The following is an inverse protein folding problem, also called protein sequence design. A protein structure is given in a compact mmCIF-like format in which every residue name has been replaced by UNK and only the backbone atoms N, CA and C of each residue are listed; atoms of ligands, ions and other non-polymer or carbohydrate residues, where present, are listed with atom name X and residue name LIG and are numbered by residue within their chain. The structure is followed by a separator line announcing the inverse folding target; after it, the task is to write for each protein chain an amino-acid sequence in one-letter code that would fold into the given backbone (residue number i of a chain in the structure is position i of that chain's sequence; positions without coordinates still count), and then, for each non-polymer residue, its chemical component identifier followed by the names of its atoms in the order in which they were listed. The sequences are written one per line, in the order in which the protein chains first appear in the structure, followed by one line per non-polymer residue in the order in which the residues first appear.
data_IF_716079987995
#
_entry.id   IF_716079987995
#
_cell.length_a   1.000
_cell.length_b   1.000
_cell.length_c   1.000
_cell.angle_alpha   90.00
_cell.angle_beta   90.00
_cell.angle_gamma   90.00
#
_symmetry.space_group_name_H-M   'P 1'
#
loop_
_entity.id
_entity.type
_entity.pdbx_description
1 polymer ?
#
# COMPACT_ATOMS: atom_id res chain seq x y z
N UNK A 1 0.14 10.02 -57.39
CA UNK A 1 1.08 10.99 -57.57
C UNK A 1 1.60 10.75 -56.61
N UNK A 2 2.84 10.37 -57.08
CA UNK A 2 4.60 10.27 -56.73
C UNK A 2 5.04 9.95 -55.49
N UNK A 3 5.23 9.24 -54.64
CA UNK A 3 6.85 8.55 -55.41
C UNK A 3 8.32 9.67 -54.87
N UNK A 4 8.85 9.25 -53.82
CA UNK A 4 10.19 9.63 -54.15
C UNK A 4 10.57 8.45 -52.98
N UNK A 5 11.52 7.39 -53.84
CA UNK A 5 12.73 6.80 -53.43
C UNK A 5 13.99 7.42 -53.06
N UNK A 6 14.88 7.10 -52.39
CA UNK A 6 16.62 7.62 -52.52
C UNK A 6 17.09 6.52 -51.99
N UNK A 7 18.36 6.10 -52.48
CA UNK A 7 18.73 4.74 -52.37
C UNK A 7 20.35 4.81 -51.58
N UNK A 8 20.67 3.87 -51.33
CA UNK A 8 21.75 3.06 -50.39
C UNK A 8 23.07 3.59 -51.06
N UNK A 9 23.86 3.57 -49.90
CA UNK A 9 25.43 3.22 -50.37
C UNK A 9 26.33 3.01 -49.19
N UNK A 10 26.65 1.48 -49.92
CA UNK A 10 27.72 0.92 -49.11
C UNK A 10 29.43 1.28 -49.63
N UNK A 11 30.07 1.31 -48.78
CA UNK A 11 31.39 1.34 -48.80
C UNK A 11 32.11 0.03 -47.91
N UNK A 12 32.66 -0.66 -48.49
CA UNK A 12 33.80 -1.70 -47.84
C UNK A 12 35.25 -0.89 -48.34
N UNK A 13 35.63 -1.06 -47.08
CA UNK A 13 37.62 -1.33 -47.51
C UNK A 13 38.34 -1.70 -46.11
N UNK A 14 38.81 -2.85 -46.32
CA UNK A 14 39.64 -3.37 -45.89
C UNK A 14 41.04 -2.42 -45.48
N UNK A 15 41.59 -2.35 -44.56
CA UNK A 15 43.43 -2.71 -44.04
C UNK A 15 43.76 -3.22 -43.12
N UNK A 16 44.69 -4.35 -43.07
CA UNK A 16 46.12 -4.31 -42.46
C UNK A 16 46.10 -5.06 -40.83
N UNK A 17 46.63 -6.36 -41.18
CA UNK A 17 47.50 -6.04 -40.02
C UNK A 17 48.43 -5.72 -39.55
N UNK A 18 48.89 -5.88 -38.28
CA UNK A 18 50.02 -5.65 -37.63
C UNK A 18 50.58 -6.12 -36.58
N UNK A 19 51.33 -6.54 -35.51
CA UNK A 19 51.87 -7.43 -34.91
C UNK A 19 51.88 -7.49 -33.55
N UNK A 20 52.05 -9.15 -33.26
CA UNK A 20 51.81 -9.58 -32.12
C UNK A 20 53.52 -8.87 -30.94
N UNK A 21 52.67 -7.94 -29.93
CA UNK A 21 54.05 -7.89 -29.09
C UNK A 21 53.09 -8.68 -28.17
N UNK A 22 54.42 -9.90 -27.58
CA UNK A 22 53.96 -10.43 -26.40
C UNK A 22 53.95 -10.11 -25.07
N UNK A 23 53.33 -9.66 -24.37
CA UNK A 23 53.51 -8.88 -23.62
C UNK A 23 53.22 -9.85 -21.93
N UNK A 24 54.36 -9.93 -21.20
CA UNK A 24 54.11 -11.08 -20.24
C UNK A 24 52.56 -10.85 -19.46
N UNK A 25 52.06 -11.59 -19.11
CA UNK A 25 50.61 -12.04 -17.59
C UNK A 25 51.70 -11.58 -16.73
N UNK A 26 51.68 -10.89 -15.90
CA UNK A 26 51.72 -10.49 -13.95
C UNK A 26 50.77 -11.06 -14.04
N UNK A 27 50.64 -11.91 -13.09
CA UNK A 27 49.24 -12.55 -12.27
C UNK A 27 49.26 -11.74 -10.82
N UNK A 28 48.59 -10.67 -11.02
CA UNK A 28 47.59 -9.94 -10.40
C UNK A 28 46.46 -11.05 -9.46
N UNK A 29 46.78 -11.41 -8.78
CA UNK A 29 45.57 -12.59 -7.77
C UNK A 29 44.13 -11.56 -8.39
N UNK A 30 43.31 -11.56 -9.05
CA UNK A 30 41.68 -11.15 -8.58
C UNK A 30 41.27 -11.99 -7.51
N UNK A 31 41.29 -11.06 -6.46
CA UNK A 31 40.16 -11.28 -4.99
C UNK A 31 39.15 -11.45 -5.54
N UNK A 32 38.46 -12.85 -5.63
CA UNK A 32 37.01 -12.65 -5.62
C UNK A 32 36.48 -12.03 -4.56
N UNK A 33 36.39 -10.96 -4.23
CA UNK A 33 35.13 -10.43 -3.48
C UNK A 33 34.05 -10.75 -4.22
N UNK A 34 33.20 -11.55 -3.45
CA UNK A 34 31.96 -12.12 -3.82
C UNK A 34 31.63 -10.74 -2.55
N UNK A 35 30.68 -9.97 -3.76
CA UNK A 35 29.72 -9.26 -2.91
C UNK A 35 28.73 -9.95 -2.16
N UNK A 36 28.90 -10.31 -1.02
CA UNK A 36 28.43 -10.79 0.09
C UNK A 36 26.79 -9.60 0.37
N UNK A 37 25.87 -10.18 -0.34
CA UNK A 37 24.87 -8.93 0.45
C UNK A 37 24.31 -9.27 1.59
N UNK A 38 25.25 -8.02 2.18
CA UNK A 38 24.68 -7.85 4.10
C UNK A 38 23.61 -7.31 4.62
N UNK A 39 22.89 -7.08 3.92
CA UNK A 39 21.74 -7.00 4.20
C UNK A 39 20.50 -8.65 4.66
N UNK A 40 20.89 -9.53 3.46
CA UNK A 40 20.30 -10.68 3.78
C UNK A 40 21.05 -11.36 5.04
N UNK A 41 22.57 -11.18 5.12
CA UNK A 41 23.14 -11.58 6.39
C UNK A 41 22.51 -11.04 7.63
N UNK A 42 22.00 -9.85 7.86
CA UNK A 42 21.95 -9.40 8.89
C UNK A 42 20.83 -9.57 9.45
N UNK A 43 20.17 -10.52 9.32
CA UNK A 43 18.87 -11.27 9.90
C UNK A 43 18.00 -9.94 10.23
N UNK A 44 17.88 -8.71 8.57
CA UNK A 44 17.21 -8.17 9.32
C UNK A 44 15.67 -8.40 8.33
N UNK A 45 14.53 -8.42 9.34
CA UNK A 45 12.76 -8.51 8.27
C UNK A 45 12.47 -7.30 8.02
N UNK A 46 12.41 -6.86 6.62
CA UNK A 46 11.43 -5.60 6.25
C UNK A 46 9.89 -5.72 6.18
N UNK A 47 9.26 -4.90 6.81
CA UNK A 47 8.02 -4.98 6.43
C UNK A 47 7.93 -3.46 5.33
N UNK A 48 7.41 -3.89 4.34
CA UNK A 48 6.94 -2.73 3.51
C UNK A 48 5.24 -1.96 4.29
N UNK A 49 4.91 -1.20 4.19
CA UNK A 49 3.42 -0.56 4.76
C UNK A 49 2.30 -0.71 3.62
N UNK A 50 2.85 -0.07 2.68
CA UNK A 50 2.20 -0.38 0.97
C UNK A 50 1.79 -1.40 0.83
N UNK A 51 1.96 -2.97 1.32
CA UNK A 51 1.95 -3.95 1.34
C UNK A 51 0.41 -4.50 1.56
N UNK A 52 -0.02 -3.53 2.92
CA UNK A 52 -0.86 -3.40 3.50
C UNK A 52 -2.09 -2.19 2.92
N UNK A 53 -2.00 -1.29 2.22
CA UNK A 53 -2.55 -0.61 1.56
C UNK A 53 -4.41 -1.21 1.06
N UNK A 54 -5.23 -0.50 1.51
CA UNK A 54 -6.65 -0.92 1.18
C UNK A 54 -6.30 -1.01 -0.58
N UNK A 55 -6.73 -2.02 -1.46
CA UNK A 55 -6.57 -2.17 -2.84
C UNK A 55 -8.13 -2.22 -3.41
N UNK A 56 -8.76 -1.39 -4.25
CA UNK A 56 -9.92 -1.16 -4.56
C UNK A 56 -10.27 -0.01 -5.13
N UNK A 57 -11.55 0.13 -5.61
CA UNK A 57 -11.97 1.72 -5.86
C UNK A 57 -12.97 2.11 -4.78
N UNK A 58 -12.54 3.24 -4.13
CA UNK A 58 -13.88 3.72 -3.60
C UNK A 58 -14.95 4.70 -3.59
N UNK A 59 -16.03 4.09 -3.18
CA UNK A 59 -17.20 4.92 -3.85
C UNK A 59 -17.88 5.31 -2.08
N UNK A 60 -18.68 6.41 -2.81
CA UNK A 60 -19.21 7.02 -1.61
C UNK A 60 -20.79 6.69 -1.78
N UNK A 61 -21.36 6.11 -0.83
CA UNK A 61 -22.86 6.31 -0.50
C UNK A 61 -23.33 8.09 0.18
N UNK A 62 -23.74 8.80 0.03
CA UNK A 62 -23.98 10.06 0.60
C UNK A 62 -25.81 9.83 0.77
N UNK A 63 -25.94 9.87 2.13
CA UNK A 63 -27.43 9.91 2.44
C UNK A 63 -28.07 11.78 2.60
N UNK A 64 -27.20 12.60 1.91
CA UNK A 64 -27.71 13.73 1.84
C UNK A 64 -28.71 14.23 0.38
N UNK A 65 -28.51 13.06 -0.69
CA UNK A 65 -28.99 12.78 -1.54
C UNK A 65 -30.82 12.64 -1.45
N UNK A 66 -31.08 12.16 -0.25
CA UNK A 66 -31.90 11.48 -0.03
C UNK A 66 -32.59 12.44 0.88
N UNK A 67 -32.43 13.58 1.23
CA UNK A 67 -32.95 14.56 2.54
C UNK A 67 -34.11 15.11 1.88
N UNK A 68 -35.12 15.49 2.57
CA UNK A 68 -36.06 16.26 1.94
C UNK A 68 -35.46 17.67 2.68
N UNK A 69 -35.82 18.39 1.86
CA UNK A 69 -34.92 19.89 1.89
C UNK A 69 -33.47 19.94 2.70
N UNK A 70 -32.89 19.25 1.88
CA UNK A 70 -31.39 19.08 2.67
C UNK A 70 -31.02 19.17 4.10
N UNK A 71 -32.34 18.76 4.99
CA UNK A 71 -32.17 18.78 6.38
C UNK A 71 -33.10 17.15 7.11
N UNK A 72 -34.03 17.12 6.55
CA UNK A 72 -34.63 15.89 6.71
C UNK A 72 -34.94 14.23 6.41
N UNK A 73 -34.30 13.06 7.05
CA UNK A 73 -34.43 12.18 6.18
C UNK A 73 -36.33 11.54 6.30
N UNK A 74 -37.24 11.60 5.34
CA UNK A 74 -38.10 10.78 5.56
C UNK A 74 -38.25 9.26 5.28
N UNK A 75 -38.82 8.97 6.37
CA UNK A 75 -38.56 7.05 6.44
C UNK A 75 -39.32 6.75 4.80
N UNK A 76 -40.47 7.16 4.78
CA UNK A 76 -41.50 6.16 3.29
C UNK A 76 -40.84 7.07 2.05
N UNK A 77 -40.04 7.97 1.74
CA UNK A 77 -39.52 7.99 0.95
C UNK A 77 -38.51 7.61 0.59
N UNK A 78 -37.68 7.57 1.44
CA UNK A 78 -36.15 7.25 1.55
C UNK A 78 -35.88 5.34 1.23
N UNK A 79 -36.85 4.90 2.05
CA UNK A 79 -37.88 3.23 1.62
C UNK A 79 -38.00 3.46 0.17
N UNK A 80 -38.83 4.04 -0.81
CA UNK A 80 -39.09 4.10 -2.17
C UNK A 80 -37.88 4.61 -2.36
N UNK A 81 -37.38 5.16 -2.43
CA UNK A 81 -36.04 5.64 -2.90
C UNK A 81 -35.09 4.46 -3.37
N UNK A 82 -34.57 3.31 -2.06
CA UNK A 82 -33.56 2.97 -2.21
C UNK A 82 -34.47 1.79 -3.08
N UNK A 83 -35.20 1.41 -2.83
CA UNK A 83 -36.22 0.44 -3.52
C UNK A 83 -35.68 0.65 -5.33
N UNK A 84 -35.42 2.12 -5.68
CA UNK A 84 -35.55 2.21 -6.88
C UNK A 84 -34.25 2.71 -7.57
N UNK A 85 -33.31 2.49 -6.38
CA UNK A 85 -32.05 2.80 -7.09
C UNK A 85 -31.26 1.69 -7.25
N UNK A 86 -30.55 2.24 -8.21
CA UNK A 86 -29.65 1.28 -8.83
C UNK A 86 -28.26 0.94 -7.43
N UNK A 87 -27.89 -0.19 -7.37
CA UNK A 87 -26.92 -0.55 -6.71
C UNK A 87 -25.72 -1.42 -6.96
N UNK A 88 -26.15 -2.02 -8.33
CA UNK A 88 -24.50 -2.05 -9.27
C UNK A 88 -22.81 -1.22 -9.38
N UNK A 89 -23.63 -0.04 -9.32
CA UNK A 89 -21.91 0.77 -8.96
C UNK A 89 -21.09 0.62 -8.09
N UNK A 90 -21.93 0.14 -7.12
CA UNK A 90 -21.10 -0.23 -5.66
C UNK A 90 -20.30 -2.09 -5.71
N UNK A 91 -21.18 -2.95 -6.53
CA UNK A 91 -20.91 -4.15 -6.71
C UNK A 91 -19.11 -3.96 -6.69
N UNK A 92 -18.60 -5.23 -5.28
CA UNK A 92 -17.08 -5.32 -5.33
C UNK A 92 -16.40 -4.10 -5.11
N UNK A 93 -16.47 -2.90 -4.39
CA UNK A 93 -16.23 -1.85 -4.32
C UNK A 93 -15.90 -1.58 -2.56
N UNK A 94 -15.01 -0.42 -2.48
CA UNK A 94 -14.70 -0.31 -1.63
C UNK A 94 -15.73 0.77 -0.89
N UNK A 95 -17.09 0.80 -0.05
CA UNK A 95 -18.19 1.86 -0.14
C UNK A 95 -17.86 2.06 1.40
N UNK A 96 -17.81 3.91 1.30
CA UNK A 96 -18.16 4.80 2.20
C UNK A 96 -19.19 5.57 2.30
N UNK A 97 -19.96 4.94 3.68
CA UNK A 97 -21.59 5.48 4.08
C UNK A 97 -21.42 7.05 4.69
N UNK A 98 -22.15 7.92 4.47
CA UNK A 98 -21.63 9.43 4.91
C UNK A 98 -22.82 9.73 4.88
N UNK A 99 -23.08 11.16 5.63
CA UNK A 99 -24.16 12.35 5.20
C UNK A 99 -23.31 13.84 5.23
N UNK A 100 -23.09 14.11 4.06
CA UNK A 100 -22.12 15.41 4.04
C UNK A 100 -22.78 16.51 4.33
N UNK A 101 -24.49 16.24 5.00
CA UNK A 101 -25.13 17.66 5.07
C UNK A 101 -25.41 18.04 6.38
N UNK A 102 -25.27 18.64 6.92
CA UNK A 102 -25.39 19.14 8.28
C UNK A 102 -27.06 18.39 8.64
N UNK A 103 -27.46 17.20 8.97
CA UNK A 103 -28.53 16.95 9.05
C UNK A 103 -28.53 15.42 10.29
N UNK A 104 -29.46 16.20 11.09
CA UNK A 104 -29.63 14.05 11.69
C UNK A 104 -30.03 13.22 11.31
N UNK A 105 -29.61 12.54 10.86
CA UNK A 105 -29.57 11.11 10.16
C UNK A 105 -30.50 9.96 11.46
N UNK A 106 -31.56 9.13 11.49
CA UNK A 106 -31.76 8.36 12.45
C UNK A 106 -30.99 6.97 11.88
N UNK A 107 -30.57 6.09 12.90
CA UNK A 107 -29.73 5.40 13.26
C UNK A 107 -30.10 4.10 12.07
N UNK A 108 -31.46 3.58 12.14
CA UNK A 108 -32.14 3.06 11.17
C UNK A 108 -31.08 2.99 9.88
N UNK A 109 -31.52 4.56 9.28
CA UNK A 109 -31.24 4.56 7.85
C UNK A 109 -29.70 4.01 7.42
N UNK A 110 -29.16 4.06 8.28
CA UNK A 110 -27.50 3.61 8.09
C UNK A 110 -27.59 2.45 7.73
N UNK A 111 -28.53 1.28 8.96
CA UNK A 111 -29.00 -0.19 9.56
C UNK A 111 -29.40 -0.55 7.94
N UNK A 112 -30.13 0.36 7.37
CA UNK A 112 -30.93 0.65 5.71
C UNK A 112 -30.11 0.05 4.73
N UNK A 113 -29.04 0.96 4.59
CA UNK A 113 -28.25 0.97 3.63
C UNK A 113 -27.39 0.03 3.74
N UNK A 114 -26.98 0.00 4.92
CA UNK A 114 -25.92 -1.31 4.99
C UNK A 114 -26.78 -3.24 4.59
N UNK A 115 -27.80 -2.59 4.93
CA UNK A 115 -28.90 -4.03 4.20
C UNK A 115 -29.00 -4.39 2.58
N UNK A 116 -28.83 -2.86 1.93
CA UNK A 116 -28.56 -3.16 0.61
C UNK A 116 -27.21 -2.89 -0.01
N UNK A 117 -26.14 -2.72 0.83
CA UNK A 117 -24.90 -2.73 0.19
C UNK A 117 -23.81 -3.80 0.48
N UNK A 118 -24.20 -4.24 1.90
CA UNK A 118 -23.53 -5.58 2.45
C UNK A 118 -23.32 -6.85 1.51
N UNK A 119 -24.31 -7.15 0.50
CA UNK A 119 -24.59 -8.07 -0.12
C UNK A 119 -23.51 -8.19 -1.53
N UNK A 120 -23.35 -6.16 -2.01
CA UNK A 120 -22.94 -6.33 -2.91
C UNK A 120 -21.63 -6.11 -2.70
N UNK A 121 -21.19 -4.96 -1.89
CA UNK A 121 -20.30 -4.09 -1.44
C UNK A 121 -19.27 -5.03 -0.97
N UNK A 122 -17.68 -4.87 -1.52
CA UNK A 122 -16.64 -5.95 -1.22
C UNK A 122 -16.48 -5.16 0.23
N UNK A 123 -16.52 -4.06 0.83
CA UNK A 123 -16.15 -3.44 1.95
C UNK A 123 -17.07 -2.40 2.34
N UNK A 124 -17.86 -2.12 3.38
CA UNK A 124 -18.68 -1.07 3.72
C UNK A 124 -17.99 -0.31 4.91
N UNK A 125 -17.81 0.78 5.39
CA UNK A 125 -17.56 1.60 6.12
C UNK A 125 -18.07 2.87 6.44
N UNK A 126 -18.95 3.12 8.04
CA UNK A 126 -19.38 4.53 7.93
C UNK A 126 -18.54 5.37 8.17
N UNK A 127 -18.34 6.61 7.48
CA UNK A 127 -17.10 7.90 7.39
C UNK A 127 -17.22 8.10 6.05
N UNK A 128 -16.12 8.76 5.32
CA UNK A 128 -15.96 9.78 4.48
C UNK A 128 -14.79 8.62 3.86
N UNK A 129 -14.43 9.01 2.51
CA UNK A 129 -13.51 8.32 1.82
C UNK A 129 -12.35 8.31 2.70
N UNK A 130 -11.44 9.03 3.10
CA UNK A 130 -10.05 8.65 4.05
C UNK A 130 -10.38 7.86 5.06
N UNK A 131 -11.84 8.42 5.95
CA UNK A 131 -11.83 7.39 6.99
C UNK A 131 -11.93 5.36 6.26
N UNK A 132 -12.32 5.60 5.64
CA UNK A 132 -12.44 4.34 4.86
C UNK A 132 -11.11 4.01 4.64
N UNK A 133 -10.56 4.46 4.06
CA UNK A 133 -8.88 4.14 3.81
C UNK A 133 -8.01 3.68 5.01
N UNK A 134 -7.78 4.62 6.10
CA UNK A 134 -7.58 4.76 7.32
C UNK A 134 -8.06 3.35 7.86
N UNK A 135 -9.17 3.01 8.67
CA UNK A 135 -9.62 2.28 8.95
C UNK A 135 -9.48 0.81 8.32
N UNK A 136 -9.68 0.53 7.22
CA UNK A 136 -8.99 -1.09 6.36
C UNK A 136 -7.49 -0.74 6.69
N UNK A 137 -6.65 0.24 6.18
CA UNK A 137 -5.68 -0.06 6.21
C UNK A 137 -4.95 -0.40 7.83
N UNK A 138 -5.37 -0.24 8.80
CA UNK A 138 -5.06 -0.27 10.25
C UNK A 138 -5.96 -1.92 10.24
N UNK A 139 -6.94 -1.92 9.87
CA UNK A 139 -7.44 -3.49 9.82
C UNK A 139 -6.32 -4.47 9.16
N UNK A 140 -6.10 -4.09 7.74
CA UNK A 140 -5.02 -4.72 7.35
C UNK A 140 -3.39 -5.11 8.09
N UNK A 141 -3.11 -4.15 8.74
CA UNK A 141 -2.32 -4.26 9.73
C UNK A 141 -2.30 -5.12 10.72
N UNK A 142 -3.36 -5.13 11.18
CA UNK A 142 -3.30 -5.63 12.79
C UNK A 142 -4.01 -6.85 12.70
N UNK A 143 -3.90 -7.33 11.22
CA UNK A 143 -4.35 -8.99 10.67
C UNK A 143 -2.83 -9.50 10.71
N UNK A 144 -1.65 -8.83 11.24
CA UNK A 144 -0.08 -9.06 10.81
C UNK A 144 -0.06 -10.06 12.16
N UNK A 145 0.28 -11.47 12.12
CA UNK A 145 1.07 -12.13 12.32
C UNK A 145 2.00 -11.72 13.22
N UNK A 146 1.81 -11.20 14.35
CA UNK A 146 3.33 -10.69 15.19
C UNK A 146 4.20 -11.96 15.83
N UNK A 147 3.74 -13.21 15.94
CA UNK A 147 4.69 -14.28 16.26
C UNK A 147 5.86 -14.56 15.20
N UNK A 148 5.24 -14.19 14.19
CA UNK A 148 5.84 -14.33 12.68
C UNK A 148 7.56 -13.49 12.85
N UNK A 149 7.50 -12.11 13.48
CA UNK A 149 8.18 -11.08 14.12
C UNK A 149 9.28 -11.39 15.36
N UNK A 150 9.18 -12.63 16.07
CA UNK A 150 9.73 -12.87 17.69
C UNK A 150 10.84 -12.88 17.59
N UNK A 151 11.34 -12.23 17.82
CA UNK A 151 13.19 -12.41 18.12
C UNK A 151 14.11 -11.69 17.62
N UNK A 152 12.75 -10.73 16.34
CA UNK A 152 13.54 -10.59 14.80
C UNK A 152 14.21 -8.95 15.33
N UNK A 153 15.06 -8.20 14.21
CA UNK A 153 15.46 -6.84 14.13
C UNK A 153 14.01 -6.67 12.82
N UNK A 154 13.82 -5.74 12.59
CA UNK A 154 12.19 -5.36 12.00
C UNK A 154 12.87 -4.31 11.21
N UNK A 155 12.64 -3.77 10.17
CA UNK A 155 12.87 -2.72 9.25
C UNK A 155 11.25 -1.93 9.07
N UNK A 156 10.89 -1.26 9.00
CA UNK A 156 9.53 -0.54 8.23
C UNK A 156 9.52 0.28 7.67
N UNK A 157 9.12 0.47 6.53
CA UNK A 157 9.55 1.53 4.96
C UNK A 157 8.01 1.57 4.93
N UNK A 158 7.72 2.81 4.18
CA UNK A 158 6.09 2.82 3.46
C UNK A 158 6.66 4.24 2.75
N UNK A 159 7.80 4.75 2.29
CA UNK A 159 7.98 6.07 1.59
C UNK A 159 7.76 5.93 0.12
N UNK A 160 7.03 5.17 -0.27
CA UNK A 160 6.80 5.08 -2.00
C UNK A 160 5.79 6.23 -2.14
N UNK A 161 5.15 5.59 -3.06
CA UNK A 161 3.82 6.45 -3.79
C UNK A 161 2.63 6.68 -3.15
N UNK A 162 2.23 5.77 -2.23
CA UNK A 162 1.10 5.26 -1.44
C UNK A 162 1.32 6.68 0.21
N UNK A 163 0.64 7.39 0.68
CA UNK A 163 0.27 7.81 2.21
C UNK A 163 0.12 6.84 2.92
N UNK A 164 1.15 6.58 3.39
CA UNK A 164 1.10 5.41 4.47
C UNK A 164 0.36 5.95 5.89
N UNK A 165 0.81 7.46 6.01
CA UNK A 165 0.47 8.25 7.18
C UNK A 165 0.93 7.98 8.42
N UNK A 166 1.10 8.73 9.62
CA UNK A 166 1.96 8.70 10.76
C UNK A 166 1.25 7.32 11.15
N UNK A 167 -0.10 7.05 11.44
CA UNK A 167 -0.77 6.31 12.21
C UNK A 167 -0.70 5.06 11.75
N UNK A 168 -0.12 4.59 10.59
CA UNK A 168 0.41 3.28 10.29
C UNK A 168 1.31 2.58 11.34
N UNK A 169 2.63 3.63 10.83
CA UNK A 169 3.85 3.23 11.41
C UNK A 169 3.63 2.70 13.39
N UNK A 170 2.16 4.27 13.91
CA UNK A 170 1.96 3.91 15.23
C UNK A 170 1.79 2.36 15.32
N UNK A 171 0.63 2.34 14.35
CA UNK A 171 -0.04 0.75 14.99
C UNK A 171 1.06 0.12 14.85
N UNK A 172 1.61 -0.70 13.82
CA UNK A 172 2.24 -1.42 13.42
C UNK A 172 3.54 -1.42 14.36
N UNK A 173 4.11 -0.58 14.65
CA UNK A 173 4.93 -0.37 16.31
C UNK A 173 4.61 -0.71 17.40
N UNK A 174 3.36 -0.54 17.28
CA UNK A 174 2.42 -1.61 18.54
C UNK A 174 2.14 -2.67 18.66
N UNK A 175 1.84 -3.02 17.36
CA UNK A 175 1.48 -4.76 17.07
C UNK A 175 3.38 -5.30 17.55
N UNK A 176 4.38 -5.17 16.90
CA UNK A 176 5.30 -5.34 17.02
C UNK A 176 6.40 -5.10 18.33
N UNK A 177 5.68 -4.57 19.11
CA UNK A 177 6.73 -3.92 20.62
C UNK A 177 7.03 -4.76 21.24
N UNK A 178 5.86 -5.68 21.31
CA UNK A 178 5.96 -7.09 22.79
C UNK A 178 7.00 -7.75 22.42
N UNK A 179 7.16 -8.26 20.70
CA UNK A 179 7.73 -9.71 20.19
C UNK A 179 9.01 -9.56 19.60
N UNK A 180 9.23 -8.31 18.35
CA UNK A 180 10.42 -7.93 18.20
C UNK A 180 11.77 -8.10 18.83
N UNK A 181 12.98 -8.05 18.65
CA UNK A 181 14.55 -7.42 19.34
C UNK A 181 14.59 -5.67 19.33
N UNK A 182 14.51 -5.24 17.90
CA UNK A 182 14.16 -3.78 17.49
C UNK A 182 13.50 -3.52 16.86
N UNK A 183 13.47 -2.64 16.29
CA UNK A 183 12.19 -1.88 15.16
C UNK A 183 12.65 -0.31 14.83
N UNK A 184 13.36 -0.62 13.13
CA UNK A 184 14.02 0.37 13.23
C UNK A 184 12.89 1.17 11.83
N UNK A 185 12.95 2.50 11.19
CA UNK A 185 12.09 3.46 10.32
C UNK A 185 13.05 3.47 9.10
N UNK A 186 12.69 3.16 8.11
CA UNK A 186 13.62 3.51 6.95
C UNK A 186 13.79 2.65 6.03
N UNK A 187 14.75 2.79 4.98
CA UNK A 187 15.49 1.57 4.46
C UNK A 187 16.56 0.70 5.23
N UNK A 188 16.35 -0.43 4.89
CA UNK A 188 17.37 -1.57 5.17
C UNK A 188 19.20 -0.55 4.76
N UNK A 189 19.23 0.15 3.99
CA UNK A 189 21.06 1.04 3.84
C UNK A 189 20.84 2.31 4.87
N UNK A 190 19.80 2.79 5.00
CA UNK A 190 19.90 3.98 6.04
C UNK A 190 18.31 3.92 7.01
N UNK A 191 18.41 3.66 8.62
CA UNK A 191 17.40 2.94 9.36
C UNK A 191 17.76 4.16 10.42
N UNK A 192 16.75 4.28 10.93
CA UNK A 192 16.55 5.40 12.29
C UNK A 192 15.99 4.25 13.53
N UNK A 193 16.46 3.91 14.09
CA UNK A 193 16.11 3.24 15.63
C UNK A 193 15.41 3.77 16.31
N UNK A 194 13.53 2.87 16.32
CA UNK A 194 12.62 2.98 17.36
C UNK A 194 13.00 2.21 18.36
N UNK A 195 13.10 1.46 18.37
CA UNK A 195 13.01 0.11 19.70
C UNK A 195 14.20 -1.09 19.50
N UNK A 196 14.70 -1.45 20.84
CA UNK A 196 15.79 -2.22 21.12
C UNK A 196 15.62 -2.83 22.29
N UNK A 197 15.14 -4.18 22.48
CA UNK A 197 14.67 -4.94 23.47
C UNK A 197 16.43 -4.78 24.51
N UNK A 198 16.38 -4.57 25.82
CA UNK A 198 17.52 -4.24 26.50
C UNK A 198 17.67 -6.27 26.76
N UNK A 199 19.08 -6.61 27.14
CA UNK A 199 19.52 -7.77 27.28
C UNK A 199 18.77 -7.96 28.89
N UNK A 200 18.67 -7.08 29.70
CA UNK A 200 17.97 -7.61 31.03
C UNK A 200 16.79 -7.66 31.47
N UNK A 201 15.62 -7.68 30.20
CA UNK A 201 14.43 -8.21 30.32
C UNK A 201 14.36 -10.08 29.68
N UNK A 202 15.53 -10.84 29.48
CA UNK A 202 15.82 -12.03 29.46
C UNK A 202 16.11 -12.93 30.69
N UNK A 203 15.91 -12.03 31.64
CA UNK A 203 15.66 -13.07 33.38
C UNK A 203 14.59 -12.93 33.51
#
# INVERSE_FOLDING_TARGET
MQGISIPGTTFCTNFAKQPRVALDLNKSSMSNDTIVNKVAESGLVEIDLENFYPKGEVVVFDLKDYLFMGLILKEKDFREALKKQDFTPFRDKLVAVTCSADAIIPVWAYMLVASYLQPLARELVMGDADFLHRTLFLRNIQAINPTAYQDKRVVIKGCGELETGPFAYLEITKLLRPVAKSIMYGEPCSTVPVFKRSAEAEK
#
